data_IF_912121326725
#
_entry.id   IF_912121326725
#
_cell.length_a   1.000
_cell.length_b   1.000
_cell.length_c   1.000
_cell.angle_alpha   90.00
_cell.angle_beta   90.00
_cell.angle_gamma   90.00
#
_symmetry.space_group_name_H-M   'P 1'
#
loop_
_entity.id
_entity.type
_entity.pdbx_description
1 polymer ?
#
# COMPACT_ATOMS: atom_id res chain seq x y z
N UNK A 1 -5.34 29.19 -55.08
CA UNK A 1 -4.61 28.14 -55.02
C UNK A 1 -3.64 27.83 -53.33
N UNK A 2 -4.56 27.41 -52.33
CA UNK A 2 -3.90 27.94 -50.82
C UNK A 2 -3.60 26.08 -50.72
N UNK A 3 -1.94 26.52 -50.53
CA UNK A 3 -1.06 25.32 -49.86
C UNK A 3 -1.25 25.20 -47.92
N UNK A 4 -1.85 24.25 -48.04
CA UNK A 4 -1.82 24.27 -45.94
C UNK A 4 -0.42 23.47 -45.92
N UNK A 5 -0.15 24.66 -45.36
CA UNK A 5 1.09 24.26 -44.61
C UNK A 5 0.44 22.91 -43.22
N UNK A 6 1.38 22.18 -43.47
CA UNK A 6 1.40 20.85 -42.78
C UNK A 6 2.16 20.40 -41.53
N UNK A 7 3.20 21.68 -40.82
CA UNK A 7 3.87 21.59 -40.14
C UNK A 7 3.56 22.09 -39.01
N UNK A 8 1.98 22.91 -38.42
CA UNK A 8 1.75 23.66 -37.54
C UNK A 8 1.16 22.44 -36.77
N UNK A 9 0.76 22.13 -36.94
CA UNK A 9 -0.78 20.87 -35.95
C UNK A 9 0.64 19.42 -35.39
N UNK A 10 1.57 19.62 -35.74
CA UNK A 10 2.59 18.42 -34.89
C UNK A 10 3.63 18.80 -33.24
N UNK A 11 3.52 20.45 -33.75
CA UNK A 11 4.22 21.24 -32.38
C UNK A 11 3.27 21.20 -31.57
N UNK A 12 1.68 21.89 -31.61
CA UNK A 12 0.87 22.13 -30.69
C UNK A 12 0.13 20.55 -30.39
N UNK A 13 0.77 19.35 -30.76
CA UNK A 13 0.32 18.13 -30.34
C UNK A 13 1.23 17.58 -29.19
N UNK A 14 2.92 18.09 -29.70
CA UNK A 14 3.76 17.62 -28.81
C UNK A 14 3.49 18.85 -27.16
N UNK A 15 3.02 20.11 -27.50
CA UNK A 15 2.96 21.03 -26.09
C UNK A 15 1.73 20.20 -25.58
N UNK A 16 1.05 19.70 -25.88
CA UNK A 16 -0.46 19.00 -25.19
C UNK A 16 -0.09 17.94 -24.48
N UNK A 17 0.82 16.71 -24.77
CA UNK A 17 1.26 15.69 -24.59
C UNK A 17 1.65 15.89 -23.14
N UNK A 18 2.11 16.88 -22.18
CA UNK A 18 2.53 17.53 -21.00
C UNK A 18 1.41 18.22 -20.56
N UNK A 19 0.06 18.27 -21.14
CA UNK A 19 -0.79 19.05 -20.49
C UNK A 19 -1.63 17.93 -19.76
N UNK A 20 -1.88 17.59 -18.44
CA UNK A 20 -3.14 16.73 -18.05
C UNK A 20 -3.54 16.68 -16.60
N UNK A 21 -4.73 16.41 -16.39
CA UNK A 21 -4.92 16.43 -15.11
C UNK A 21 -4.94 14.95 -14.68
N UNK A 22 -5.07 14.81 -13.02
CA UNK A 22 -5.57 13.54 -12.78
C UNK A 22 -6.59 14.06 -11.96
N UNK A 23 -7.91 13.19 -12.12
CA UNK A 23 -9.05 12.43 -11.28
C UNK A 23 -9.27 11.87 -10.17
N UNK A 24 -9.28 12.09 -9.00
CA UNK A 24 -9.46 11.11 -7.73
C UNK A 24 -10.57 11.22 -7.21
N UNK A 25 -11.42 10.03 -7.02
CA UNK A 25 -12.63 9.88 -6.29
C UNK A 25 -12.11 9.39 -4.90
N UNK A 26 -13.01 10.17 -4.29
CA UNK A 26 -13.20 10.03 -2.49
C UNK A 26 -13.72 8.33 -2.28
N UNK A 27 -12.92 7.51 -1.56
CA UNK A 27 -13.29 6.75 -1.35
C UNK A 27 -13.35 6.24 0.14
N UNK A 28 -14.29 5.30 0.75
CA UNK A 28 -13.98 4.70 2.07
C UNK A 28 -12.56 4.23 2.17
N UNK A 29 -11.88 4.03 3.68
CA UNK A 29 -10.92 3.67 3.40
C UNK A 29 -10.76 2.19 4.14
N UNK A 30 -9.81 0.74 3.49
CA UNK A 30 -9.73 -0.31 3.66
C UNK A 30 -9.51 -0.31 4.81
N UNK A 31 -9.52 0.52 6.00
CA UNK A 31 -9.05 -0.08 7.28
C UNK A 31 -10.19 0.68 7.80
N UNK A 32 -11.22 0.19 8.43
CA UNK A 32 -12.28 0.07 8.80
C UNK A 32 -11.69 0.43 10.47
N UNK A 33 -12.22 1.98 11.04
CA UNK A 33 -12.31 2.13 12.01
C UNK A 33 -12.92 1.10 13.54
N UNK A 34 -12.47 0.90 14.24
CA UNK A 34 -12.37 -0.42 15.33
C UNK A 34 -13.96 0.43 15.56
N UNK A 35 -15.20 -0.06 15.88
CA UNK A 35 -16.47 0.34 16.25
C UNK A 35 -17.06 -0.21 16.86
N UNK A 36 -16.73 -1.20 18.49
CA UNK A 36 -16.65 -2.23 19.14
C UNK A 36 -17.03 -1.52 20.29
N UNK A 37 -17.81 -1.56 21.03
CA UNK A 37 -18.51 -1.15 22.34
C UNK A 37 -18.70 -2.18 22.73
N UNK A 38 -18.89 -2.82 23.93
CA UNK A 38 -19.19 -4.10 24.92
C UNK A 38 -20.43 -2.91 25.33
N UNK A 39 -21.33 -4.55 25.71
CA UNK A 39 -22.72 -3.98 25.66
C UNK A 39 -23.05 -4.29 26.94
N UNK A 40 -23.35 -3.32 27.81
CA UNK A 40 -23.32 -3.26 29.23
C UNK A 40 -24.28 -4.29 29.99
N UNK A 41 -25.77 -4.60 28.64
CA UNK A 41 -26.32 -5.27 29.40
C UNK A 41 -25.97 -7.26 29.45
N UNK A 42 -25.24 -7.07 28.62
CA UNK A 42 -24.37 -8.76 28.83
C UNK A 42 -23.44 -8.89 29.69
N UNK A 43 -23.09 -10.24 29.47
CA UNK A 43 -21.75 -11.05 30.51
C UNK A 43 -20.69 -10.66 29.81
N UNK A 44 -19.60 -10.25 30.91
CA UNK A 44 -18.17 -10.32 30.23
C UNK A 44 -17.91 -11.75 29.36
N UNK A 45 -18.48 -12.74 29.64
CA UNK A 45 -18.36 -13.80 28.83
C UNK A 45 -19.01 -14.21 27.25
N UNK A 46 -20.27 -13.38 27.33
CA UNK A 46 -21.30 -12.85 26.05
C UNK A 46 -20.14 -11.67 25.29
N UNK A 47 -19.57 -10.75 26.24
CA UNK A 47 -18.97 -9.97 25.34
C UNK A 47 -17.41 -10.00 24.67
N UNK A 48 -16.89 -10.91 25.28
CA UNK A 48 -15.71 -11.70 24.39
C UNK A 48 -16.04 -12.31 23.18
N UNK A 49 -17.34 -12.82 23.23
CA UNK A 49 -17.36 -13.81 22.41
C UNK A 49 -18.06 -13.11 20.95
N UNK A 50 -18.42 -11.62 21.71
CA UNK A 50 -19.38 -10.47 20.74
C UNK A 50 -17.82 -9.85 19.62
N UNK A 51 -16.65 -9.51 20.54
CA UNK A 51 -15.79 -9.23 20.15
C UNK A 51 -14.84 -10.32 19.59
N UNK A 52 -14.98 -11.22 19.81
CA UNK A 52 -14.04 -12.27 18.75
C UNK A 52 -14.71 -12.46 17.38
N UNK A 53 -16.22 -12.65 17.36
CA UNK A 53 -16.60 -12.72 16.01
C UNK A 53 -16.32 -10.82 15.41
N UNK A 54 -16.65 -9.99 16.09
CA UNK A 54 -15.80 -8.99 15.12
C UNK A 54 -14.96 -8.94 14.67
N UNK A 55 -14.25 -9.35 15.66
CA UNK A 55 -12.31 -9.44 15.18
C UNK A 55 -12.52 -10.26 13.89
N UNK A 56 -12.91 -11.45 13.99
CA UNK A 56 -13.09 -12.12 12.89
C UNK A 56 -13.47 -11.49 11.45
N UNK A 57 -14.91 -11.65 11.49
CA UNK A 57 -15.81 -10.36 10.65
C UNK A 57 -14.87 -9.42 9.99
N UNK A 58 -14.45 -8.48 10.52
CA UNK A 58 -13.53 -8.05 10.38
C UNK A 58 -12.08 -8.13 9.15
N UNK A 59 -11.63 -9.09 9.70
CA UNK A 59 -9.78 -9.60 9.11
C UNK A 59 -10.56 -10.74 7.91
N UNK A 60 -12.39 -11.10 8.01
CA UNK A 60 -12.80 -11.48 7.19
C UNK A 60 -12.91 -10.44 5.56
N UNK A 61 -13.34 -9.17 6.15
CA UNK A 61 -13.81 -8.08 5.14
C UNK A 61 -12.48 -7.66 4.51
N UNK A 62 -11.30 -7.41 5.76
CA UNK A 62 -9.87 -7.20 5.08
C UNK A 62 -9.40 -7.89 3.90
N UNK A 63 -9.66 -9.59 3.88
CA UNK A 63 -8.90 -10.30 2.83
C UNK A 63 -9.80 -10.17 1.83
N UNK A 64 -10.82 -10.33 1.62
CA UNK A 64 -11.58 -10.65 0.87
C UNK A 64 -12.20 -9.10 0.16
N UNK A 65 -11.88 -7.99 0.66
CA UNK A 65 -12.87 -6.98 -0.19
C UNK A 65 -12.43 -5.92 -0.06
N UNK A 66 -10.67 -5.61 -0.28
CA UNK A 66 -10.11 -4.36 -1.12
C UNK A 66 -9.52 -4.43 -2.02
N UNK A 67 -9.60 -3.68 -2.71
CA UNK A 67 -8.95 -3.18 -3.85
C UNK A 67 -7.52 -2.91 -3.92
N UNK A 68 -6.37 -3.73 -4.47
CA UNK A 68 -5.22 -3.45 -4.27
C UNK A 68 -4.51 -2.05 -4.56
N UNK A 69 -4.93 -1.56 -5.51
CA UNK A 69 -4.75 0.20 -6.16
C UNK A 69 -5.40 0.81 -5.31
N UNK A 70 -6.10 0.76 -4.27
CA UNK A 70 -7.02 1.70 -3.75
C UNK A 70 -5.98 1.54 -1.82
N UNK A 71 -6.11 0.20 -1.89
CA UNK A 71 -5.28 -0.25 -0.36
C UNK A 71 -4.16 0.71 -0.60
N UNK A 72 -3.18 0.34 -1.83
CA UNK A 72 -1.62 0.95 -2.48
C UNK A 72 -2.02 2.65 -1.94
N UNK A 73 -2.92 2.94 -2.48
CA UNK A 73 -2.70 4.70 -2.84
C UNK A 73 -3.10 4.76 -1.10
N UNK A 74 -3.85 4.44 -0.50
CA UNK A 74 -4.40 4.40 0.88
C UNK A 74 -2.96 4.64 2.08
N UNK A 75 -2.00 3.18 1.78
CA UNK A 75 -0.68 3.51 2.55
C UNK A 75 -0.30 4.40 2.20
N UNK A 76 0.28 4.93 0.56
CA UNK A 76 1.14 6.06 0.55
C UNK A 76 0.50 7.04 1.47
N UNK A 77 -0.44 7.20 0.57
CA UNK A 77 -0.96 8.81 1.90
C UNK A 77 -1.17 8.92 2.73
N UNK A 78 -0.94 7.54 3.75
CA UNK A 78 -0.56 7.74 5.44
C UNK A 78 0.41 8.12 5.45
N UNK A 79 1.35 7.39 4.73
CA UNK A 79 2.55 7.73 4.94
C UNK A 79 3.44 8.98 4.39
N UNK A 80 2.02 9.85 3.65
CA UNK A 80 2.59 11.00 3.40
C UNK A 80 3.39 11.20 1.85
N UNK A 81 3.14 10.36 0.98
CA UNK A 81 3.40 9.99 -0.20
C UNK A 81 2.28 11.72 -0.91
N UNK A 82 2.93 11.88 -2.00
CA UNK A 82 2.14 12.80 -2.84
C UNK A 82 0.37 11.61 -3.70
N UNK A 83 0.12 12.15 -4.51
CA UNK A 83 -1.02 11.60 -5.09
C UNK A 83 -0.32 11.41 -7.05
N UNK A 84 0.80 11.93 -7.08
CA UNK A 84 1.22 12.01 -8.34
C UNK A 84 2.13 10.87 -7.99
N UNK A 85 2.08 10.13 -7.64
CA UNK A 85 3.56 9.18 -7.32
C UNK A 85 3.46 7.90 -8.56
N UNK A 86 4.81 7.59 -8.87
CA UNK A 86 5.08 6.73 -9.68
C UNK A 86 5.36 5.09 -8.87
N UNK A 87 4.46 4.06 -9.80
CA UNK A 87 5.40 2.64 -9.33
C UNK A 87 5.76 2.27 -10.13
N UNK A 88 6.93 1.55 -9.71
CA UNK A 88 7.65 0.12 -10.46
C UNK A 88 8.14 -1.07 -9.90
N UNK A 89 7.33 -2.36 -10.65
CA UNK A 89 7.64 -3.51 -10.28
C UNK A 89 8.82 -4.05 -9.93
N UNK A 90 9.35 -4.67 -9.00
CA UNK A 90 11.06 -4.90 -8.88
C UNK A 90 11.24 -6.01 -9.61
N UNK A 91 11.92 -6.51 -10.59
CA UNK A 91 11.53 -7.97 -11.00
C UNK A 91 12.80 -8.74 -10.31
N UNK A 92 13.70 -8.39 -9.55
CA UNK A 92 14.40 -9.18 -8.12
C UNK A 92 14.01 -9.99 -7.56
N UNK A 93 12.56 -9.56 -7.31
CA UNK A 93 11.78 -10.66 -5.96
C UNK A 93 11.09 -11.23 -6.93
N UNK A 94 11.15 -12.72 -6.75
CA UNK A 94 10.51 -13.67 -7.76
C UNK A 94 9.33 -13.96 -6.60
N UNK A 95 9.48 -14.33 -5.77
CA UNK A 95 8.31 -14.70 -4.62
C UNK A 95 7.34 -14.14 -4.25
N UNK A 96 7.66 -12.77 -3.98
CA UNK A 96 6.94 -11.56 -3.52
C UNK A 96 6.55 -10.54 -4.83
N UNK A 97 5.51 -9.87 -5.10
CA UNK A 97 5.59 -8.50 -5.26
C UNK A 97 5.77 -7.38 -4.88
N UNK A 98 7.20 -7.07 -5.11
CA UNK A 98 7.36 -5.39 -4.36
C UNK A 98 7.03 -4.56 -5.28
N UNK A 99 6.69 -3.76 -4.96
CA UNK A 99 6.73 -2.19 -5.67
C UNK A 99 7.68 -1.16 -5.05
N UNK A 100 8.04 -0.92 -6.17
CA UNK A 100 8.69 0.68 -5.73
C UNK A 100 7.98 2.11 -6.07
N UNK A 101 7.72 2.65 -4.82
CA UNK A 101 7.14 3.96 -5.09
C UNK A 101 7.46 5.07 -5.05
N UNK A 102 7.50 6.22 -5.52
CA UNK A 102 8.55 7.71 -5.17
C UNK A 102 7.20 8.29 -6.10
N UNK A 103 7.63 9.46 -5.28
CA UNK A 103 6.65 10.91 -5.29
C UNK A 103 7.70 11.90 -5.58
N UNK A 104 8.94 11.52 -5.83
CA UNK A 104 10.43 12.58 -6.50
C UNK A 104 11.11 12.62 -5.35
N UNK A 105 10.16 13.19 -4.01
CA UNK A 105 10.92 13.54 -2.99
C UNK A 105 10.82 12.13 -1.96
N UNK A 106 10.01 11.59 -1.76
CA UNK A 106 10.10 10.24 -1.36
C UNK A 106 10.07 8.82 -2.01
N UNK A 107 10.87 7.92 -1.54
CA UNK A 107 10.70 6.25 -1.97
C UNK A 107 10.78 5.51 -1.13
N UNK A 108 9.99 4.39 -1.37
CA UNK A 108 9.48 3.06 -0.76
C UNK A 108 9.40 2.03 -1.54
N UNK A 109 9.58 0.80 -1.03
CA UNK A 109 9.48 -0.22 -1.27
C UNK A 109 7.99 -1.04 -0.74
N UNK A 110 6.89 -1.65 -1.39
CA UNK A 110 5.64 -1.93 -0.76
C UNK A 110 5.19 -3.65 -0.99
N UNK A 111 5.10 -4.14 -0.20
CA UNK A 111 4.61 -5.62 -0.28
C UNK A 111 3.48 -5.58 0.27
N UNK A 112 2.17 -5.95 -0.55
CA UNK A 112 0.68 -5.86 -0.22
C UNK A 112 0.42 -7.56 -0.10
N UNK A 113 1.25 -8.70 -0.38
CA UNK A 113 1.05 -10.25 -0.39
C UNK A 113 0.54 -10.44 0.81
N UNK A 114 0.33 -11.14 1.06
CA UNK A 114 -0.66 -11.70 2.09
C UNK A 114 0.52 -12.55 2.83
N UNK A 115 1.28 -13.46 2.21
CA UNK A 115 2.60 -13.38 3.18
C UNK A 115 4.11 -13.33 2.17
N UNK A 116 4.85 -12.79 3.33
CA UNK A 116 6.36 -12.56 2.91
C UNK A 116 6.95 -13.66 2.57
N UNK A 117 8.04 -13.67 2.28
CA UNK A 117 9.41 -15.43 1.68
C UNK A 117 10.09 -14.90 2.28
N UNK A 118 10.59 -15.68 3.00
CA UNK A 118 11.97 -15.50 3.67
C UNK A 118 13.48 -14.92 2.85
N UNK A 119 13.62 -15.48 1.49
CA UNK A 119 14.05 -15.10 0.87
C UNK A 119 14.08 -13.27 1.04
N UNK A 120 12.75 -12.83 0.84
CA UNK A 120 12.50 -11.57 0.91
C UNK A 120 13.04 -10.74 2.25
N UNK A 121 12.77 -11.43 3.27
CA UNK A 121 12.93 -11.01 4.55
C UNK A 121 14.41 -10.78 4.71
N UNK A 122 15.43 -12.45 4.04
CA UNK A 122 17.11 -12.15 3.92
C UNK A 122 17.49 -10.98 3.51
N UNK A 123 16.48 -10.51 2.14
CA UNK A 123 17.35 -9.42 1.00
C UNK A 123 17.31 -7.71 2.04
N UNK A 124 15.84 -7.69 2.42
CA UNK A 124 15.98 -6.79 3.32
C UNK A 124 16.82 -6.27 5.01
N UNK A 125 17.14 -7.91 5.86
CA UNK A 125 18.43 -7.68 6.66
C UNK A 125 19.23 -7.37 6.12
N UNK A 126 19.70 -7.53 4.98
CA UNK A 126 20.99 -7.02 4.32
C UNK A 126 21.08 -5.62 3.38
N UNK A 127 19.91 -4.88 3.34
CA UNK A 127 19.66 -3.70 2.60
C UNK A 127 18.52 -3.34 3.07
N UNK A 128 19.18 -2.86 4.51
CA UNK A 128 18.35 -1.70 5.86
C UNK A 128 18.15 0.11 5.04
N UNK A 129 18.67 0.24 4.26
CA UNK A 129 18.64 1.48 3.75
C UNK A 129 17.47 1.87 2.82
N UNK A 130 16.75 0.70 2.32
CA UNK A 130 15.42 1.34 1.76
C UNK A 130 14.31 0.99 2.54
N UNK A 131 13.80 1.89 2.31
CA UNK A 131 12.49 1.64 3.58
C UNK A 131 11.21 0.83 2.84
N UNK A 132 10.70 -0.18 3.41
CA UNK A 132 9.92 -1.22 3.34
C UNK A 132 8.54 -1.18 4.23
N UNK A 133 7.68 -1.24 3.65
CA UNK A 133 6.21 -1.09 4.04
C UNK A 133 5.68 -2.42 3.78
N UNK A 134 4.91 -3.08 4.38
CA UNK A 134 4.76 -4.99 4.50
C UNK A 134 3.13 -4.57 5.01
N UNK A 135 2.20 -5.44 4.52
CA UNK A 135 1.08 -5.70 5.18
C UNK A 135 1.58 -6.32 6.46
N UNK A 136 0.87 -5.90 7.52
CA UNK A 136 0.77 -6.74 8.91
C UNK A 136 0.55 -8.08 8.88
N UNK A 137 -0.27 -8.43 8.69
CA UNK A 137 -1.18 -9.92 8.51
C UNK A 137 0.07 -10.99 7.42
N UNK A 138 1.52 -10.24 6.76
CA UNK A 138 1.83 -11.09 5.62
C UNK A 138 2.80 -10.96 6.92
N UNK A 139 2.96 -11.07 8.20
CA UNK A 139 4.21 -11.21 8.61
C UNK A 139 3.80 -12.27 10.31
N UNK A 140 4.65 -13.04 10.06
CA UNK A 140 4.33 -13.81 11.43
C UNK A 140 5.76 -12.97 12.59
N UNK A 141 5.84 -13.39 14.06
CA UNK A 141 6.16 -12.57 15.15
C UNK A 141 7.32 -12.74 14.89
N UNK A 142 8.10 -13.77 14.42
CA UNK A 142 9.42 -13.71 13.89
C UNK A 142 10.24 -13.10 12.68
N UNK A 143 9.27 -12.75 11.52
CA UNK A 143 9.38 -11.67 10.55
C UNK A 143 9.55 -10.48 10.92
N UNK A 144 8.65 -9.94 11.55
CA UNK A 144 8.26 -8.95 12.09
C UNK A 144 9.42 -8.17 12.44
N UNK A 145 9.74 -9.17 13.72
CA UNK A 145 10.67 -8.99 14.92
C UNK A 145 12.14 -8.55 14.13
N UNK A 146 12.66 -9.73 13.09
CA UNK A 146 13.94 -9.61 12.60
C UNK A 146 13.92 -8.47 11.81
N UNK A 147 12.82 -8.01 10.89
CA UNK A 147 12.87 -6.71 9.98
C UNK A 147 12.77 -5.36 11.21
N UNK A 148 12.25 -5.57 12.15
CA UNK A 148 12.47 -4.60 12.56
C UNK A 148 13.21 -4.23 13.40
N UNK A 149 13.49 -5.20 14.04
CA UNK A 149 15.27 -5.20 14.30
C UNK A 149 16.50 -4.86 13.68
N UNK A 150 16.56 -5.25 12.19
CA UNK A 150 17.60 -4.99 11.05
C UNK A 150 17.01 -3.73 10.71
N UNK A 151 16.40 -3.16 10.19
CA UNK A 151 15.71 -1.95 9.13
C UNK A 151 15.46 -0.87 10.13
N UNK A 152 14.92 -0.83 11.23
CA UNK A 152 14.70 -0.25 12.47
C UNK A 152 13.54 0.97 12.13
N UNK A 153 13.73 2.05 12.09
CA UNK A 153 12.77 3.29 11.59
C UNK A 153 12.48 3.25 9.64
N UNK A 154 14.16 2.38 9.17
CA UNK A 154 12.88 1.93 7.49
C UNK A 154 11.78 1.09 7.37
N UNK A 155 11.54 0.13 8.12
CA UNK A 155 10.41 -0.98 7.90
C UNK A 155 9.34 -0.33 8.95
N UNK A 156 8.12 -0.15 8.27
CA UNK A 156 6.76 -0.27 8.70
C UNK A 156 5.62 -1.40 8.24
N UNK A 157 5.50 -2.06 9.35
CA UNK A 157 4.04 -3.10 9.16
C UNK A 157 2.37 -2.13 9.47
N UNK A 158 1.73 -2.52 8.13
CA UNK A 158 0.51 -1.97 8.12
C UNK A 158 -0.39 -2.43 7.91
#
# INVERSE_FOLDING_TARGET
MFTKDASTGSAEQEQLKGLGFKVFKLQKSNFPRVEFAPDPEKSEAENIELLKKYITDKEAQLVNAFNRDELLTEILIKNGYKLNYTLTKQAEFKKNEILFATDGDKETLICLDVIIADETVAHFKTNTDQKLIVLERALDTTKKWNLKHAMGDTFKAF
#
